data_IF_270798817381
#
_entry.id   IF_270798817381
#
_cell.length_a   1.000
_cell.length_b   1.000
_cell.length_c   1.000
_cell.angle_alpha   90.00
_cell.angle_beta   90.00
_cell.angle_gamma   90.00
#
_symmetry.space_group_name_H-M   'P 1'
#
loop_
_entity.id
_entity.type
_entity.pdbx_description
1 polymer ?
#
# COMPACT_ATOMS: atom_id res chain seq x y z
N UNK A 1 -8.98 15.89 51.37
CA UNK A 1 -9.04 15.53 50.55
C UNK A 1 -7.77 16.44 49.43
N UNK A 2 -6.23 15.41 48.98
CA UNK A 2 -5.73 16.19 48.42
C UNK A 2 -5.81 15.81 46.79
N UNK A 3 -5.71 16.86 46.28
CA UNK A 3 -5.83 17.42 44.91
C UNK A 3 -4.88 16.29 43.62
N UNK A 4 -5.35 15.46 43.24
CA UNK A 4 -5.04 14.90 42.20
C UNK A 4 -3.78 15.53 41.25
N UNK A 5 -2.66 14.92 41.25
CA UNK A 5 -1.24 15.82 40.40
C UNK A 5 -1.43 16.41 39.34
N UNK A 6 -0.80 17.22 38.89
CA UNK A 6 -0.34 18.24 37.29
C UNK A 6 -0.76 17.46 36.25
N UNK A 7 -1.89 17.23 35.65
CA UNK A 7 -1.77 16.72 33.84
C UNK A 7 -0.78 17.53 33.33
N UNK A 8 0.18 17.43 32.32
CA UNK A 8 1.22 17.45 31.79
C UNK A 8 0.41 18.48 30.95
N UNK A 9 0.39 19.43 30.48
CA UNK A 9 -0.78 19.79 29.14
C UNK A 9 -0.38 19.50 28.47
N UNK A 10 -1.12 19.62 27.04
CA UNK A 10 -1.47 18.79 25.90
C UNK A 10 -0.52 19.35 24.97
N UNK A 11 0.70 18.41 24.57
CA UNK A 11 1.59 18.95 23.52
C UNK A 11 0.65 18.62 22.23
N UNK A 12 1.04 19.96 21.26
CA UNK A 12 0.65 19.91 19.99
C UNK A 12 1.79 19.20 19.10
N UNK A 13 1.12 17.88 19.20
CA UNK A 13 1.49 16.90 17.88
C UNK A 13 1.79 17.41 16.72
N UNK A 14 2.84 17.52 15.63
CA UNK A 14 2.93 18.31 14.55
C UNK A 14 1.81 17.30 13.51
N UNK A 15 0.95 17.64 12.58
CA UNK A 15 -0.05 16.77 11.95
C UNK A 15 1.05 16.02 10.74
N UNK A 16 1.07 15.00 10.66
CA UNK A 16 1.35 13.98 9.48
C UNK A 16 1.80 14.46 8.35
N UNK A 17 2.82 14.27 7.71
CA UNK A 17 2.88 14.95 6.17
C UNK A 17 2.48 14.08 5.33
N UNK A 18 1.16 15.06 4.67
CA UNK A 18 0.30 14.47 3.79
C UNK A 18 1.07 14.19 2.43
N UNK A 19 1.29 12.96 2.02
CA UNK A 19 1.85 12.85 0.53
C UNK A 19 0.77 12.09 0.02
N UNK A 20 0.56 12.80 -1.62
CA UNK A 20 -0.20 12.88 -3.01
C UNK A 20 0.54 12.15 -3.58
N UNK A 21 0.38 11.07 -4.34
CA UNK A 21 0.31 9.97 -5.57
C UNK A 21 -0.45 10.87 -6.49
N UNK A 22 0.10 11.16 -7.63
CA UNK A 22 -0.57 11.69 -9.26
C UNK A 22 -0.21 10.48 -9.86
N UNK A 23 0.38 9.98 -9.37
CA UNK A 23 0.91 8.74 -10.93
C UNK A 23 1.67 7.50 -10.05
N UNK A 24 2.11 6.52 -10.65
CA UNK A 24 2.99 5.19 -10.10
C UNK A 24 4.08 5.83 -9.66
N UNK A 25 4.76 4.85 -8.60
CA UNK A 25 5.94 5.38 -8.01
C UNK A 25 6.18 6.27 -7.51
N UNK A 26 5.81 7.41 -6.81
CA UNK A 26 5.49 8.53 -6.33
C UNK A 26 5.40 8.18 -4.59
N UNK A 27 4.63 6.90 -3.80
CA UNK A 27 4.33 7.12 -2.93
C UNK A 27 4.44 5.68 -2.27
N UNK A 28 5.24 4.76 -2.15
CA UNK A 28 4.65 3.76 -1.34
C UNK A 28 4.66 3.81 -0.32
N UNK A 29 3.41 2.77 0.44
CA UNK A 29 3.52 2.11 1.48
C UNK A 29 4.00 0.95 2.07
N UNK A 30 4.34 0.76 2.92
CA UNK A 30 4.63 -0.70 3.43
C UNK A 30 4.60 -0.98 4.85
N UNK A 31 4.46 -2.53 4.96
CA UNK A 31 4.59 -3.12 6.53
C UNK A 31 4.84 -4.20 6.30
N UNK A 32 5.24 -4.90 7.82
CA UNK A 32 5.28 -6.45 8.29
C UNK A 32 4.30 -7.03 9.14
N UNK A 33 3.78 -8.36 7.96
CA UNK A 33 2.68 -9.11 9.10
C UNK A 33 3.30 -10.40 9.14
N UNK A 34 2.76 -11.28 9.40
CA UNK A 34 2.88 -12.66 10.05
C UNK A 34 2.14 -13.58 9.13
N UNK A 35 2.92 -14.43 8.87
CA UNK A 35 2.48 -15.95 8.03
C UNK A 35 2.32 -17.13 8.94
N UNK A 36 1.33 -17.50 8.95
CA UNK A 36 1.45 -18.63 10.48
C UNK A 36 1.88 -20.00 9.31
N UNK A 37 2.36 -20.40 10.63
CA UNK A 37 3.35 -22.10 10.36
C UNK A 37 2.44 -23.26 10.91
N UNK A 38 2.89 -24.93 10.09
CA UNK A 38 2.21 -25.36 10.76
C UNK A 38 2.31 -25.62 11.70
N UNK A 39 3.80 -25.43 12.02
CA UNK A 39 4.49 -25.16 13.70
C UNK A 39 3.90 -24.60 14.53
N UNK A 40 3.68 -25.03 15.80
CA UNK A 40 2.67 -24.33 17.05
C UNK A 40 3.70 -23.49 17.41
N UNK A 41 3.54 -22.07 17.23
CA UNK A 41 4.51 -21.11 18.34
C UNK A 41 5.67 -20.47 17.43
N UNK A 42 5.90 -21.00 15.85
CA UNK A 42 6.23 -20.48 14.95
C UNK A 42 5.18 -19.39 13.81
N UNK A 43 6.34 -19.07 12.99
CA UNK A 43 5.49 -17.72 12.03
C UNK A 43 6.64 -17.45 10.73
N UNK A 44 6.11 -16.83 9.87
CA UNK A 44 7.38 -16.45 9.05
C UNK A 44 6.80 -14.78 8.64
N UNK A 45 7.57 -13.91 8.45
CA UNK A 45 7.32 -12.45 8.48
C UNK A 45 7.81 -12.02 6.86
N UNK A 46 6.40 -11.57 6.91
CA UNK A 46 6.00 -11.00 5.43
C UNK A 46 6.77 -9.46 5.39
N UNK A 47 7.37 -9.28 4.74
CA UNK A 47 7.58 -7.89 4.27
C UNK A 47 6.96 -7.73 2.88
N UNK A 48 5.78 -6.25 2.95
CA UNK A 48 5.40 -6.13 1.82
C UNK A 48 5.21 -4.31 1.51
N UNK A 49 5.85 -4.13 -0.13
CA UNK A 49 5.43 -2.74 -0.42
C UNK A 49 4.46 -2.74 -1.17
N UNK A 50 3.94 -1.64 -1.26
CA UNK A 50 2.96 -1.55 -2.23
C UNK A 50 2.84 0.37 -2.63
N UNK A 51 2.76 0.28 -4.15
CA UNK A 51 2.39 1.62 -4.79
C UNK A 51 0.80 1.83 -4.29
N UNK A 52 0.58 3.23 -3.56
CA UNK A 52 -0.69 3.44 -3.04
C UNK A 52 -1.79 3.96 -4.11
N UNK A 53 -0.81 4.44 -5.08
CA UNK A 53 -1.57 4.75 -6.55
C UNK A 53 -2.39 4.29 -7.16
N UNK A 54 -1.65 2.91 -7.55
CA UNK A 54 -2.28 1.64 -8.68
C UNK A 54 -2.45 0.52 -7.78
N UNK A 55 -2.24 0.47 -6.29
CA UNK A 55 -1.93 -1.01 -5.55
C UNK A 55 -1.72 -1.82 -6.09
N UNK A 56 -0.48 -1.84 -6.71
CA UNK A 56 0.53 -2.67 -7.40
C UNK A 56 1.47 -2.74 -6.17
N UNK A 57 1.49 -4.54 -5.85
CA UNK A 57 2.72 -4.86 -5.08
C UNK A 57 4.45 -4.98 -5.92
N UNK A 58 4.78 -3.81 -5.40
CA UNK A 58 6.12 -3.65 -6.13
C UNK A 58 7.15 -4.66 -5.83
N UNK A 59 6.91 -4.91 -4.84
CA UNK A 59 8.13 -6.09 -3.69
C UNK A 59 7.58 -6.80 -2.83
N UNK A 60 7.96 -7.77 -2.31
CA UNK A 60 7.48 -8.39 -1.09
C UNK A 60 8.81 -9.75 -0.77
N UNK A 61 8.93 -9.82 0.49
CA UNK A 61 9.76 -10.94 0.99
C UNK A 61 9.35 -11.56 2.03
N UNK A 62 9.58 -13.20 2.51
CA UNK A 62 9.23 -13.81 3.68
C UNK A 62 10.99 -14.26 4.46
N UNK A 63 10.89 -13.89 5.70
CA UNK A 63 11.78 -14.09 6.50
C UNK A 63 11.81 -15.01 7.27
N UNK A 64 12.65 -15.77 8.70
CA UNK A 64 12.27 -16.43 9.86
C UNK A 64 11.67 -15.28 11.02
N UNK A 65 13.12 -14.06 10.67
CA UNK A 65 13.24 -13.12 11.75
C UNK A 65 13.02 -11.76 10.96
N UNK A 66 12.77 -10.75 11.71
CA UNK A 66 12.55 -9.38 11.50
C UNK A 66 13.73 -8.73 11.46
N UNK A 67 14.67 -8.05 10.73
CA UNK A 67 15.81 -7.23 10.56
C UNK A 67 15.47 -5.73 9.70
N UNK A 68 16.38 -5.13 10.41
CA UNK A 68 16.29 -3.62 9.14
C UNK A 68 17.11 -3.97 8.48
N UNK A 69 18.45 -4.46 7.98
CA UNK A 69 19.24 -5.44 6.81
C UNK A 69 18.47 -5.72 5.73
N UNK A 70 17.09 -6.94 6.48
CA UNK A 70 16.10 -7.57 5.26
C UNK A 70 15.25 -6.36 4.60
N UNK A 71 14.66 -5.48 5.26
CA UNK A 71 13.95 -4.41 4.87
C UNK A 71 14.65 -3.73 3.86
N UNK A 72 16.28 -3.19 4.38
CA UNK A 72 17.00 -2.54 3.89
C UNK A 72 17.04 -3.21 1.80
N UNK A 73 16.93 -4.76 2.07
CA UNK A 73 17.43 -5.49 0.90
C UNK A 73 16.35 -5.67 -0.43
N UNK A 74 15.20 -5.59 0.79
CA UNK A 74 13.28 -5.39 -0.09
C UNK A 74 13.52 -4.10 -0.76
N UNK A 75 13.96 -2.90 0.05
CA UNK A 75 13.89 -1.19 -0.94
C UNK A 75 14.85 -1.56 -1.91
N UNK A 76 15.98 -1.82 -1.88
CA UNK A 76 17.32 -1.29 -2.62
C UNK A 76 16.55 -2.67 -3.83
N UNK A 77 15.55 -3.55 -3.78
CA UNK A 77 15.39 -4.48 -5.36
C UNK A 77 14.35 -4.13 -5.39
N UNK A 78 13.40 -3.42 -5.10
CA UNK A 78 11.86 -2.78 -4.93
C UNK A 78 12.39 -1.32 -5.89
N UNK A 79 13.36 -0.83 -5.83
CA UNK A 79 13.95 0.27 -6.46
C UNK A 79 14.83 0.12 -8.01
N UNK A 80 15.16 -0.90 -7.77
CA UNK A 80 15.72 -1.73 -9.15
C UNK A 80 14.57 -2.39 -10.38
N UNK A 81 14.19 -3.18 -9.44
CA UNK A 81 12.56 -3.10 -9.91
C UNK A 81 11.71 -2.24 -11.12
N UNK A 82 11.45 -1.63 -9.87
CA UNK A 82 11.00 -0.27 -11.04
C UNK A 82 11.20 0.68 -11.20
N UNK A 83 12.82 0.48 -11.59
CA UNK A 83 13.84 1.77 -11.94
C UNK A 83 13.49 3.27 -11.51
N UNK A 84 13.52 3.11 -10.00
CA UNK A 84 13.20 4.26 -9.08
C UNK A 84 14.40 4.66 -8.30
N UNK A 85 15.78 4.19 -9.06
CA UNK A 85 16.86 4.60 -7.96
C UNK A 85 17.16 6.11 -8.04
N UNK A 86 17.16 6.76 -9.48
CA UNK A 86 17.36 7.70 -9.43
C UNK A 86 16.49 8.95 -8.89
N UNK A 87 15.18 8.47 -8.56
CA UNK A 87 13.85 9.44 -8.54
C UNK A 87 13.33 8.26 -7.79
N UNK A 88 13.58 8.31 -6.48
CA UNK A 88 12.78 7.24 -5.10
C UNK A 88 11.58 7.70 -4.73
N UNK A 89 10.69 6.95 -4.78
CA UNK A 89 9.78 6.72 -3.83
C UNK A 89 9.37 7.44 -2.76
N UNK A 90 8.82 8.77 -2.31
CA UNK A 90 8.14 8.47 -0.67
C UNK A 90 7.44 7.39 0.06
N UNK A 91 8.68 6.74 0.96
CA UNK A 91 8.29 5.65 1.85
C UNK A 91 7.79 5.67 3.17
N UNK A 92 5.98 5.73 3.48
CA UNK A 92 5.33 5.41 4.28
C UNK A 92 5.46 4.21 4.84
N UNK A 93 5.52 4.27 6.00
CA UNK A 93 5.33 3.00 7.27
C UNK A 93 4.88 3.34 8.42
N UNK A 94 4.34 2.30 9.01
CA UNK A 94 4.11 2.71 10.54
C UNK A 94 5.58 2.58 11.94
N UNK A 95 5.43 2.31 12.65
CA UNK A 95 6.12 2.96 13.81
C UNK A 95 6.78 1.29 14.10
N UNK A 96 7.01 0.26 13.53
CA UNK A 96 7.54 -1.00 14.03
C UNK A 96 8.81 -0.74 14.13
N UNK A 97 9.25 -1.84 15.09
CA UNK A 97 10.59 -1.88 15.14
C UNK A 97 11.55 -2.03 14.34
N UNK A 98 11.22 -3.05 13.15
CA UNK A 98 12.09 -2.81 12.25
C UNK A 98 11.87 -1.61 11.20
N UNK A 99 10.90 -0.43 10.68
CA UNK A 99 10.39 0.33 10.54
C UNK A 99 11.40 1.43 11.10
N UNK A 100 11.80 1.38 12.59
CA UNK A 100 12.22 2.44 13.15
C UNK A 100 13.98 2.35 13.38
N UNK A 101 14.64 0.93 13.16
CA UNK A 101 15.43 0.80 12.88
C UNK A 101 17.06 1.86 12.04
N UNK A 102 17.96 1.71 12.93
CA UNK A 102 18.95 2.76 12.26
C UNK A 102 19.62 2.48 10.83
N UNK A 103 19.66 0.88 10.69
CA UNK A 103 20.15 0.46 9.47
C UNK A 103 19.81 1.03 7.89
N UNK A 104 18.39 1.02 8.61
CA UNK A 104 16.94 0.95 7.21
C UNK A 104 17.06 2.63 7.31
N UNK A 105 16.95 3.26 8.27
CA UNK A 105 17.47 5.02 8.37
C UNK A 105 18.29 5.04 7.51
N UNK A 106 19.73 5.08 8.22
CA UNK A 106 20.72 5.64 7.44
C UNK A 106 20.86 5.07 5.82
N UNK A 107 20.50 3.89 5.44
CA UNK A 107 19.86 3.58 4.20
C UNK A 107 19.13 4.37 3.29
N UNK A 108 18.03 4.36 3.81
CA UNK A 108 17.10 5.55 3.31
C UNK A 108 17.50 6.77 3.27
N UNK A 109 18.38 7.69 3.91
CA UNK A 109 19.03 8.77 3.80
C UNK A 109 19.64 8.58 2.28
N UNK A 110 21.21 7.60 2.54
CA UNK A 110 22.15 7.37 1.67
C UNK A 110 21.58 7.40 -0.14
N UNK A 111 19.69 7.19 0.00
CA UNK A 111 19.13 6.85 -1.17
C UNK A 111 18.28 8.37 -1.32
N UNK A 112 18.28 9.08 -0.64
CA UNK A 112 17.77 10.58 -0.69
C UNK A 112 15.72 10.33 -0.64
N UNK A 113 16.00 8.61 -0.25
CA UNK A 113 14.50 8.73 0.12
C UNK A 113 13.87 9.47 1.37
N UNK A 114 12.77 10.14 1.20
CA UNK A 114 11.86 10.60 2.02
C UNK A 114 10.97 9.38 2.83
N UNK A 115 10.80 9.56 4.40
CA UNK A 115 10.02 8.98 5.25
C UNK A 115 9.46 9.54 5.48
N UNK A 116 8.04 8.89 5.87
CA UNK A 116 6.62 8.97 6.26
C UNK A 116 6.18 8.19 7.68
N UNK A 117 5.82 8.66 8.43
CA UNK A 117 5.29 7.86 9.42
C UNK A 117 4.10 7.84 9.95
N UNK A 118 3.37 7.39 10.45
CA UNK A 118 2.14 7.40 10.88
C UNK A 118 2.11 8.20 12.28
N UNK A 119 1.42 8.56 13.21
CA UNK A 119 1.22 9.55 14.20
C UNK A 119 1.51 8.26 15.07
N UNK A 120 2.49 8.40 16.23
CA UNK A 120 2.16 8.16 17.56
C UNK A 120 1.04 8.24 18.29
N UNK A 121 0.57 6.57 18.68
CA UNK A 121 -0.75 6.65 19.47
C UNK A 121 -1.72 6.64 18.36
N UNK A 122 -1.43 6.40 17.19
CA UNK A 122 -2.73 6.16 15.97
C UNK A 122 -2.95 5.00 15.07
N UNK A 123 -3.88 3.74 15.81
CA UNK A 123 -3.28 2.18 15.13
C UNK A 123 -3.94 2.27 13.81
N UNK A 124 -3.87 2.92 13.01
CA UNK A 124 -4.46 2.86 11.84
C UNK A 124 -4.61 3.85 10.48
N UNK A 125 -3.22 4.07 10.68
CA UNK A 125 -2.34 5.29 9.86
C UNK A 125 -1.94 4.62 8.22
N UNK A 126 -1.47 3.63 8.31
CA UNK A 126 -1.22 2.95 7.13
C UNK A 126 -2.49 2.02 6.28
N UNK A 127 -3.34 2.51 5.76
CA UNK A 127 -4.99 1.87 5.68
C UNK A 127 -4.48 0.93 4.66
N UNK A 128 -3.78 1.44 3.34
CA UNK A 128 -3.61 0.72 2.21
C UNK A 128 -2.75 -0.95 2.31
N UNK A 129 -1.69 -0.99 3.14
CA UNK A 129 -1.03 -2.19 3.30
C UNK A 129 -2.39 -2.83 4.75
N UNK A 130 -2.77 -2.65 4.84
CA UNK A 130 -4.16 -2.89 5.99
C UNK A 130 -4.77 -3.96 4.84
N UNK A 131 -5.08 -3.06 4.06
CA UNK A 131 -6.75 -3.29 3.26
C UNK A 131 -5.55 -4.63 2.38
N UNK A 132 -4.80 -4.41 1.59
CA UNK A 132 -3.37 -5.69 1.29
C UNK A 132 -3.61 -6.82 1.77
N UNK A 133 -3.38 -6.78 3.35
CA UNK A 133 -3.00 -7.94 4.11
C UNK A 133 -4.22 -8.40 4.69
N UNK A 134 -5.39 -7.65 4.43
CA UNK A 134 -6.91 -8.19 4.69
C UNK A 134 -6.96 -9.10 3.20
N UNK A 135 -6.70 -8.88 2.22
CA UNK A 135 -7.04 -9.32 0.56
C UNK A 135 -6.24 -10.31 0.49
N UNK A 136 -5.28 -10.28 1.10
CA UNK A 136 -3.97 -11.60 0.97
C UNK A 136 -4.29 -12.87 2.15
N UNK A 137 -4.85 -12.47 3.48
CA UNK A 137 -5.40 -13.55 4.42
C UNK A 137 -6.89 -13.71 4.24
N UNK A 138 -7.67 -13.53 3.88
CA UNK A 138 -8.43 -13.56 3.37
C UNK A 138 -9.45 -14.18 1.94
N UNK A 139 -8.06 -14.56 1.73
CA UNK A 139 -8.72 -15.29 -0.12
C UNK A 139 -8.57 -16.69 0.25
N UNK A 140 -9.86 -17.09 -0.21
CA UNK A 140 -9.88 -18.42 -0.13
C UNK A 140 -8.97 -19.68 -0.59
N UNK A 141 -7.78 -19.17 -0.92
CA UNK A 141 -6.77 -19.66 -0.94
C UNK A 141 -5.95 -19.91 0.11
N UNK A 142 -5.78 -18.94 0.90
CA UNK A 142 -4.81 -18.77 1.95
C UNK A 142 -5.22 -20.12 3.08
N UNK A 143 -3.48 -20.59 3.53
CA UNK A 143 -3.60 -21.81 4.06
C UNK A 143 -3.63 -21.32 5.44
N UNK A 144 -5.06 -21.97 6.05
CA UNK A 144 -5.69 -21.32 7.74
C UNK A 144 -4.81 -22.12 8.91
N UNK A 145 -4.19 -23.37 8.43
CA UNK A 145 -3.54 -24.47 9.17
C UNK A 145 -2.00 -23.76 8.94
N UNK A 146 -1.88 -23.07 7.75
CA UNK A 146 -0.35 -22.62 8.40
C UNK A 146 0.78 -23.08 6.67
N UNK A 147 1.77 -22.61 6.44
CA UNK A 147 2.56 -23.05 5.67
C UNK A 147 3.50 -23.80 6.61
N UNK A 148 3.71 -25.25 5.92
CA UNK A 148 4.97 -25.96 5.82
C UNK A 148 6.39 -25.93 6.21
N UNK A 149 6.82 -24.95 5.43
CA UNK A 149 7.96 -24.36 5.17
C UNK A 149 8.13 -22.81 5.00
N UNK A 150 9.39 -22.38 5.12
CA UNK A 150 9.62 -20.95 4.18
C UNK A 150 9.46 -21.03 2.68
N UNK A 151 10.05 -22.28 2.21
CA UNK A 151 9.53 -22.60 0.47
C UNK A 151 8.25 -22.16 0.24
N UNK A 152 7.71 -22.89 1.26
CA UNK A 152 6.00 -22.91 0.73
C UNK A 152 5.38 -21.48 0.65
N UNK A 153 5.70 -20.69 1.99
CA UNK A 153 5.21 -19.82 1.79
C UNK A 153 6.00 -18.47 0.77
N UNK A 154 6.76 -18.36 0.24
CA UNK A 154 7.49 -17.83 -0.55
C UNK A 154 7.01 -18.04 -2.33
N UNK A 155 6.72 -19.83 -2.22
CA UNK A 155 5.88 -19.75 -3.66
C UNK A 155 4.40 -19.69 -3.69
N UNK A 156 3.64 -19.48 -2.39
CA UNK A 156 2.37 -19.08 -2.53
C UNK A 156 2.32 -17.54 -2.40
N UNK A 157 3.26 -16.86 -1.88
CA UNK A 157 3.63 -15.24 -2.56
C UNK A 157 3.61 -14.55 -4.22
N UNK A 158 4.66 -15.72 -4.35
CA UNK A 158 4.46 -15.43 -5.93
C UNK A 158 3.52 -15.93 -6.56
N UNK A 159 2.49 -16.61 -6.19
CA UNK A 159 1.49 -17.23 -7.26
C UNK A 159 0.69 -15.86 -7.12
N UNK A 160 0.72 -15.54 -5.60
CA UNK A 160 -0.51 -14.52 -5.01
C UNK A 160 -0.17 -13.08 -5.91
N UNK A 161 0.67 -12.82 -5.68
CA UNK A 161 1.55 -11.57 -6.33
C UNK A 161 0.92 -11.42 -7.91
N UNK A 162 1.30 -12.35 -8.65
CA UNK A 162 1.10 -12.36 -10.23
C UNK A 162 -0.64 -12.51 -10.01
N UNK A 163 -1.32 -13.30 -9.26
CA UNK A 163 -3.18 -13.07 -9.21
C UNK A 163 -3.61 -11.77 -8.73
N UNK A 164 -2.26 -11.28 -8.14
CA UNK A 164 -3.31 -9.87 -7.54
C UNK A 164 -2.61 -8.48 -8.61
N UNK A 165 -1.87 -8.51 -8.86
CA UNK A 165 -1.24 -7.51 -9.51
C UNK A 165 -1.84 -8.09 -11.36
N UNK A 166 -1.60 -8.85 -11.89
CA UNK A 166 -1.72 -9.20 -12.82
C UNK A 166 -3.69 -9.50 -13.65
N UNK A 167 -4.38 -10.10 -12.72
CA UNK A 167 -5.59 -10.71 -12.69
C UNK A 167 -6.46 -10.02 -12.23
N UNK A 168 -6.48 -9.58 -10.53
CA UNK A 168 -7.36 -8.60 -9.44
C UNK A 168 -7.99 -7.62 -10.47
N UNK A 169 -9.20 -7.56 -10.36
CA UNK A 169 -10.27 -6.34 -10.61
C UNK A 169 -10.38 -5.43 -9.53
N UNK A 170 -9.51 -4.12 -9.24
CA UNK A 170 -9.16 -3.83 -7.72
C UNK A 170 -10.55 -2.77 -7.53
N UNK A 171 -11.35 -2.97 -6.72
CA UNK A 171 -12.37 -1.74 -6.30
C UNK A 171 -12.11 -0.80 -6.56
N UNK A 172 -10.63 -0.11 -5.53
CA UNK A 172 -10.46 1.14 -5.50
C UNK A 172 -9.90 2.02 -6.51
N UNK A 173 -9.73 0.82 -7.46
CA UNK A 173 -9.55 2.10 -8.80
C UNK A 173 -10.39 1.62 -9.95
N UNK A 174 -11.71 1.45 -9.90
CA UNK A 174 -12.50 1.01 -11.07
C UNK A 174 -12.40 -0.12 -11.66
N UNK A 175 -12.09 -1.26 -10.54
CA UNK A 175 -12.28 -2.42 -11.76
C UNK A 175 -10.95 -2.65 -12.73
N UNK A 176 -9.84 -1.50 -12.51
CA UNK A 176 -8.63 -2.50 -13.27
C UNK A 176 -7.82 -3.03 -12.88
N UNK A 177 -7.04 -4.08 -12.94
CA UNK A 177 -5.78 -4.66 -12.06
C UNK A 177 -4.67 -3.64 -12.03
N UNK A 178 -4.35 -3.64 -10.77
CA UNK A 178 -3.02 -2.93 -10.49
C UNK A 178 -1.88 -2.84 -11.64
N UNK A 179 -1.69 -4.10 -12.19
CA UNK A 179 -0.27 -4.04 -13.19
C UNK A 179 -0.86 -2.42 -14.32
N UNK A 180 -2.68 -2.86 -14.14
CA UNK A 180 -2.89 -1.91 -15.76
C UNK A 180 -2.43 -0.86 -14.89
N UNK A 181 -2.89 -0.37 -14.07
CA UNK A 181 -3.28 1.25 -13.49
C UNK A 181 -1.88 1.46 -13.62
N UNK A 182 -0.75 0.85 -12.97
CA UNK A 182 0.59 1.11 -12.72
C UNK A 182 1.08 1.54 -14.34
N UNK A 183 0.74 0.44 -15.18
CA UNK A 183 1.33 0.67 -16.23
C UNK A 183 0.42 2.09 -17.43
N UNK A 184 -0.34 2.72 -16.72
CA UNK A 184 -1.46 3.73 -17.20
C UNK A 184 -2.10 3.70 -18.74
N UNK A 185 -2.51 1.99 -18.50
CA UNK A 185 -3.39 1.81 -19.72
C UNK A 185 -5.02 1.53 -19.21
N UNK A 186 -4.94 2.03 -17.88
CA UNK A 186 -6.22 2.17 -17.14
C UNK A 186 -7.28 3.29 -18.01
N UNK A 187 -6.82 4.12 -18.54
CA UNK A 187 -7.87 5.09 -19.47
C UNK A 187 -8.41 4.50 -20.09
N UNK A 188 -7.94 3.80 -21.48
CA UNK A 188 -8.27 3.19 -22.53
C UNK A 188 -9.20 2.18 -22.11
N UNK A 189 -8.78 1.27 -21.47
CA UNK A 189 -9.55 0.07 -20.65
C UNK A 189 -11.33 0.72 -20.29
N UNK A 190 -10.97 1.50 -19.59
CA UNK A 190 -12.17 2.25 -18.95
C UNK A 190 -12.92 2.91 -19.68
N UNK A 191 -12.46 3.67 -20.57
CA UNK A 191 -13.47 4.43 -21.68
C UNK A 191 -13.78 2.88 -22.88
N UNK A 192 -13.32 2.29 -22.94
CA UNK A 192 -13.81 1.10 -23.86
C UNK A 192 -15.21 0.59 -22.99
N UNK A 193 -14.98 0.33 -21.69
CA UNK A 193 -15.89 -0.20 -20.79
C UNK A 193 -17.09 0.71 -20.45
N UNK A 194 -16.75 2.32 -20.56
CA UNK A 194 -18.11 3.00 -20.80
C UNK A 194 -18.93 2.98 -22.09
N UNK A 195 -18.80 2.99 -23.28
CA UNK A 195 -18.76 2.89 -24.41
C UNK A 195 -20.12 1.55 -24.53
N UNK A 196 -19.19 0.40 -23.55
CA UNK A 196 -19.97 -0.85 -23.80
C UNK A 196 -21.38 -0.72 -22.88
N UNK A 197 -21.33 0.57 -21.67
CA UNK A 197 -22.76 0.39 -21.00
C UNK A 197 -23.23 0.96 -21.34
N UNK A 198 -23.28 2.55 -22.00
CA UNK A 198 -24.05 3.08 -22.97
C UNK A 198 -24.24 2.74 -23.73
N UNK A 199 -24.06 1.75 -24.54
CA UNK A 199 -24.43 1.39 -25.85
C UNK A 199 -25.44 0.36 -25.34
N UNK A 200 -25.33 -0.57 -24.28
CA UNK A 200 -26.54 -1.37 -23.45
C UNK A 200 -27.47 -0.65 -23.15
N UNK A 201 -27.39 0.62 -22.84
CA UNK A 201 -28.57 1.02 -22.02
C UNK A 201 -29.06 1.90 -23.29
N UNK A 202 -28.20 2.42 -24.28
CA UNK A 202 -29.61 2.75 -25.33
C UNK A 202 -29.97 1.92 -26.00
N UNK A 203 -29.90 0.60 -26.14
CA UNK A 203 -30.13 -0.74 -26.88
C UNK A 203 -31.42 -0.89 -25.73
N UNK A 204 -31.46 -0.78 -24.69
CA UNK A 204 -32.59 -1.27 -23.71
C UNK A 204 -32.71 -0.56 -22.71
N UNK A 205 -33.46 1.01 -22.38
CA UNK A 205 -33.27 1.82 -21.64
C UNK A 205 -33.90 1.70 -20.02
N UNK A 206 -35.04 0.54 -20.39
CA UNK A 206 -35.86 -0.01 -19.33
C UNK A 206 -35.07 -1.15 -18.38
N UNK A 207 -34.09 -1.58 -18.91
CA UNK A 207 -32.84 -2.55 -17.91
C UNK A 207 -32.47 -1.56 -16.55
N UNK A 208 -32.38 -0.06 -17.00
CA UNK A 208 -31.69 0.80 -16.29
C UNK A 208 -32.84 1.51 -15.02
N UNK A 209 -32.17 1.61 -14.01
CA UNK A 209 -32.94 2.98 -13.28
C UNK A 209 -32.48 4.30 -13.04
N UNK A 210 -31.17 4.24 -13.61
CA UNK A 210 -30.87 5.50 -13.40
C UNK A 210 -29.60 5.35 -13.88
N UNK A 211 -28.20 6.03 -13.47
CA UNK A 211 -26.80 6.32 -14.95
C UNK A 211 -26.06 5.07 -14.62
N UNK A 212 -25.64 4.56 -16.08
CA UNK A 212 -24.46 3.82 -16.02
C UNK A 212 -23.27 3.92 -14.76
N UNK A 213 -22.88 2.82 -14.75
CA UNK A 213 -21.63 2.33 -13.71
C UNK A 213 -20.54 3.85 -13.93
N UNK A 214 -19.98 4.40 -12.83
CA UNK A 214 -18.56 5.36 -13.09
C UNK A 214 -18.01 4.32 -13.54
N UNK A 215 -16.91 4.44 -14.85
CA UNK A 215 -15.85 4.24 -15.24
C UNK A 215 -14.95 5.93 -15.25
N UNK A 216 -15.20 6.72 -14.88
CA UNK A 216 -13.78 7.44 -14.94
C UNK A 216 -12.87 6.50 -14.50
N UNK A 217 -11.46 7.19 -14.77
CA UNK A 217 -10.26 7.24 -14.14
C UNK A 217 -9.74 7.90 -12.86
N UNK A 218 -9.46 6.78 -12.00
CA UNK A 218 -9.13 7.33 -10.55
C UNK A 218 -8.07 7.86 -10.33
N UNK A 219 -8.09 9.17 -9.41
CA UNK A 219 -7.71 10.61 -9.48
C UNK A 219 -6.82 10.09 -8.74
N UNK A 220 -5.81 11.06 -8.19
CA UNK A 220 -4.75 11.22 -7.50
C UNK A 220 -4.98 10.76 -6.21
N UNK A 221 -3.83 9.55 -5.28
CA UNK A 221 -4.20 9.34 -4.09
C UNK A 221 -3.50 9.58 -3.25
N UNK A 222 -3.87 10.21 -1.63
CA UNK A 222 -3.66 11.01 -0.81
C UNK A 222 -3.14 9.67 0.48
N UNK A 223 -2.34 9.93 1.21
CA UNK A 223 -1.65 9.11 2.07
C UNK A 223 -1.76 10.26 3.40
N UNK A 224 -2.68 10.16 4.24
CA UNK A 224 -3.48 11.12 5.19
C UNK A 224 -4.03 11.72 4.43
N UNK A 225 -5.35 12.29 3.94
CA UNK A 225 -5.68 13.54 3.52
C UNK A 225 -6.40 14.32 4.90
N UNK A 226 -4.92 15.33 4.81
CA UNK A 226 -4.93 16.68 5.63
C UNK A 226 -6.21 17.31 5.18
N UNK A 227 -6.56 18.22 5.92
CA UNK A 227 -7.90 19.61 5.03
C UNK A 227 -6.88 20.00 3.99
N UNK A 228 -7.74 20.70 2.89
CA UNK A 228 -7.57 20.96 1.70
C UNK A 228 -6.43 22.40 1.54
N UNK A 229 -6.27 22.94 2.22
CA UNK A 229 -5.35 23.90 2.73
C UNK A 229 -3.90 23.60 2.71
N UNK A 230 -3.83 22.67 3.85
CA UNK A 230 -2.35 22.02 3.11
C UNK A 230 -1.55 21.33 2.53
N UNK A 231 -2.80 20.29 1.59
CA UNK A 231 -2.48 19.95 0.16
C UNK A 231 -1.41 20.71 -1.13
N UNK A 232 -2.17 22.51 -1.13
CA UNK A 232 -1.90 23.20 -0.90
C UNK A 232 -0.33 24.12 -1.21
N UNK A 233 -0.06 24.02 0.50
CA UNK A 233 1.10 24.17 1.37
C UNK A 233 2.22 22.87 0.55
N UNK A 234 2.10 21.71 0.40
CA UNK A 234 2.96 20.62 0.31
C UNK A 234 3.33 20.64 -1.41
N UNK A 235 2.42 21.07 -2.22
CA UNK A 235 2.90 21.26 -3.49
C UNK A 235 3.58 22.64 -3.72
N UNK A 236 4.23 23.31 -2.69
CA UNK A 236 5.03 24.45 -2.76
C UNK A 236 6.29 24.23 -2.10
N UNK A 237 6.46 23.28 -1.49
CA UNK A 237 7.21 22.22 -0.70
C UNK A 237 8.07 21.32 -1.18
N UNK A 238 8.00 21.11 -2.34
CA UNK A 238 8.49 19.89 -3.80
C UNK A 238 8.57 20.39 -4.56
#
# INVERSE_FOLDING_TARGET
MNHRGRMKPPRKVPEPTSFTATGPNQVWSWDISYCPSEVRGQHWYLYLIMDIYSRKIVAWEIHESESGELAKKLIDRALLRERCWQNPPVLHSDNGAPMTSYTLKARLADLGMLMSHSRPRVSNDNPYSESLFKTLKYCPKWPAKGFSSLTAVRKWMLLFEQAYNEEHLHSGINFVTPAQRHQGVDAELLAKREAVYERAKSLNPRRWSGDTRNWAVAGAVSLNPGKLQEIERNKQAA
#
